data_IF_479849645847
#
_entry.id   IF_479849645847
#
_cell.length_a   1.000
_cell.length_b   1.000
_cell.length_c   1.000
_cell.angle_alpha   90.00
_cell.angle_beta   90.00
_cell.angle_gamma   90.00
#
_symmetry.space_group_name_H-M   'P 1'
#
loop_
_entity.id
_entity.type
_entity.pdbx_description
1 polymer ?
#
# COMPACT_ATOMS: atom_id res chain seq x y z
N UNK A 1 0.33 4.41 -11.43
CA UNK A 1 -0.67 5.30 -10.50
C UNK A 1 0.63 5.27 -9.47
N UNK A 2 0.60 3.87 -8.68
CA UNK A 2 1.53 3.84 -7.14
C UNK A 2 2.71 4.91 -7.53
N UNK A 3 3.77 4.28 -8.64
CA UNK A 3 4.74 4.61 -8.76
C UNK A 3 4.75 6.51 -8.86
N UNK A 4 3.61 7.18 -9.81
CA UNK A 4 4.09 8.93 -9.23
C UNK A 4 3.23 9.11 -8.28
N UNK A 5 2.20 7.90 -7.54
CA UNK A 5 2.66 8.70 -5.94
C UNK A 5 4.21 8.46 -4.83
N UNK A 6 4.63 7.52 -5.51
CA UNK A 6 5.49 6.73 -4.57
C UNK A 6 6.55 8.27 -5.01
N UNK A 7 6.96 8.95 -6.13
CA UNK A 7 7.66 9.66 -6.46
C UNK A 7 7.18 11.26 -5.68
N UNK A 8 6.18 11.50 -5.57
CA UNK A 8 5.06 12.69 -4.85
C UNK A 8 5.52 12.36 -2.66
N UNK A 9 5.31 10.99 -2.72
CA UNK A 9 5.35 10.97 -1.32
C UNK A 9 6.80 10.78 -1.28
N UNK A 10 7.87 10.80 -1.29
CA UNK A 10 9.12 10.53 -1.34
C UNK A 10 9.56 11.94 -1.31
N UNK A 11 9.03 12.87 -2.36
CA UNK A 11 9.69 14.49 -2.47
C UNK A 11 8.83 14.96 -1.46
N UNK A 12 7.27 14.79 -1.07
CA UNK A 12 7.17 15.62 0.12
C UNK A 12 7.71 15.63 1.65
N UNK A 13 8.01 13.86 1.85
CA UNK A 13 8.29 13.35 3.17
C UNK A 13 9.67 13.33 3.43
N UNK A 14 10.42 13.16 1.96
CA UNK A 14 12.20 12.79 2.36
C UNK A 14 12.28 11.71 3.07
N UNK A 15 11.55 10.54 2.33
CA UNK A 15 11.43 9.31 3.13
C UNK A 15 12.06 8.49 1.81
N UNK A 16 12.06 7.07 1.90
CA UNK A 16 11.48 6.02 0.76
C UNK A 16 10.57 5.20 0.92
N UNK A 17 10.01 5.41 -0.57
CA UNK A 17 8.45 4.48 0.17
C UNK A 17 8.82 2.84 -0.03
N UNK A 18 9.76 2.59 -0.80
CA UNK A 18 9.84 0.88 -0.43
C UNK A 18 10.55 0.51 0.66
N UNK A 19 10.91 1.39 1.76
CA UNK A 19 11.21 1.06 2.95
C UNK A 19 10.57 0.55 4.11
N UNK A 20 10.18 -0.26 4.54
CA UNK A 20 9.04 -0.57 5.08
C UNK A 20 9.19 0.14 6.75
N UNK A 21 10.10 0.02 6.57
CA UNK A 21 10.31 1.11 8.16
C UNK A 21 9.60 2.43 8.40
N UNK A 22 9.61 3.33 6.88
CA UNK A 22 8.58 4.62 6.50
C UNK A 22 7.31 4.22 6.16
N UNK A 23 6.81 2.46 6.17
CA UNK A 23 5.20 2.95 5.74
C UNK A 23 4.19 3.40 6.70
N UNK A 24 4.42 3.64 7.86
CA UNK A 24 3.91 3.69 8.78
C UNK A 24 3.28 5.76 8.18
N UNK A 25 4.43 6.35 8.03
CA UNK A 25 4.61 7.86 7.67
C UNK A 25 3.31 7.56 6.20
N UNK A 26 4.19 6.68 5.10
CA UNK A 26 3.03 6.31 3.55
C UNK A 26 1.85 6.22 4.34
N UNK A 27 1.73 5.28 4.98
CA UNK A 27 0.10 5.04 5.20
C UNK A 27 -0.76 5.92 6.05
N UNK A 28 -0.16 6.90 6.54
CA UNK A 28 -0.86 7.99 7.50
C UNK A 28 -0.98 9.09 6.67
N UNK A 29 0.14 9.46 5.45
CA UNK A 29 -0.29 10.39 4.17
C UNK A 29 -1.55 10.23 3.54
N UNK A 30 -1.44 9.02 3.07
CA UNK A 30 -2.75 8.24 2.15
C UNK A 30 -3.91 8.30 2.77
N UNK A 31 -3.94 8.10 4.46
CA UNK A 31 -5.16 8.19 5.27
C UNK A 31 -5.91 9.70 4.83
N UNK A 32 -4.52 10.48 5.43
CA UNK A 32 -5.04 11.98 5.26
C UNK A 32 -6.06 12.15 3.96
N UNK A 33 -5.32 12.07 2.83
CA UNK A 33 -5.96 12.32 1.46
C UNK A 33 -6.84 11.67 1.59
N UNK A 34 -7.83 10.89 2.12
CA UNK A 34 -8.78 10.07 1.87
C UNK A 34 -9.05 8.59 1.10
N UNK A 35 -7.90 8.06 1.05
CA UNK A 35 -7.46 6.81 0.04
C UNK A 35 -8.09 5.59 1.52
N UNK A 36 -8.10 6.12 2.37
CA UNK A 36 -8.93 4.95 3.13
C UNK A 36 -8.13 4.31 4.77
N UNK A 37 -8.24 3.17 5.20
CA UNK A 37 -7.44 3.20 6.61
C UNK A 37 -6.49 2.22 6.18
N UNK A 38 -5.52 2.17 5.95
CA UNK A 38 -4.48 1.26 5.96
C UNK A 38 -3.64 0.78 7.20
N UNK A 39 -3.63 -0.57 7.34
CA UNK A 39 -3.01 -1.00 8.28
C UNK A 39 -1.90 -2.22 8.02
N UNK A 40 -0.87 -2.47 8.33
CA UNK A 40 0.27 -3.10 8.13
C UNK A 40 -0.14 -4.03 9.34
N UNK A 41 -0.08 -5.75 9.25
CA UNK A 41 -0.35 -6.78 10.23
C UNK A 41 0.49 -8.10 9.61
N UNK A 42 2.19 -7.82 10.24
CA UNK A 42 2.41 -9.06 9.79
C UNK A 42 2.96 -9.08 8.16
N UNK A 43 3.00 -9.99 7.56
CA UNK A 43 2.38 -9.94 6.11
C UNK A 43 1.58 -9.35 5.43
N UNK A 44 0.26 -9.12 5.91
CA UNK A 44 -0.82 -8.54 5.57
C UNK A 44 -0.53 -6.65 5.47
N UNK A 45 -1.17 -6.63 4.38
CA UNK A 45 -1.80 -4.81 4.36
C UNK A 45 -3.40 -4.87 4.29
N UNK A 46 -3.82 -4.50 4.83
CA UNK A 46 -5.89 -4.07 5.67
C UNK A 46 -6.14 -3.09 5.06
N UNK A 47 -6.86 -2.56 4.00
CA UNK A 47 -7.53 -1.55 3.60
C UNK A 47 -8.90 -1.08 4.28
N UNK A 48 -9.59 -0.72 5.09
CA UNK A 48 -10.74 -0.28 5.73
C UNK A 48 -11.01 1.16 4.88
N UNK A 49 -12.21 0.70 4.66
CA UNK A 49 -13.37 2.18 4.05
C UNK A 49 -12.60 2.28 2.82
N UNK A 50 -12.36 1.61 1.68
CA UNK A 50 -11.51 2.10 0.22
C UNK A 50 -12.50 3.24 -0.46
N UNK A 51 -11.51 4.17 -0.87
CA UNK A 51 -12.49 5.34 -1.73
C UNK A 51 -12.38 4.50 -3.07
N UNK A 52 -11.60 3.58 -3.28
CA UNK A 52 -11.85 2.60 -4.58
C UNK A 52 -12.90 0.98 -4.08
N UNK A 53 -13.50 0.28 -4.76
CA UNK A 53 -14.24 -0.33 -4.78
C UNK A 53 -13.09 -1.80 -5.34
N UNK A 54 -12.37 -1.53 -6.56
CA UNK A 54 -11.90 -2.59 -6.40
C UNK A 54 -10.28 -2.84 -6.16
N UNK A 55 -10.38 -4.13 -5.71
CA UNK A 55 -9.22 -4.65 -4.90
C UNK A 55 -7.80 -4.62 -5.97
N UNK A 56 -8.24 -4.70 -7.30
CA UNK A 56 -7.40 -5.18 -7.95
C UNK A 56 -6.62 -3.77 -8.43
N UNK A 57 -7.00 -2.89 -8.38
CA UNK A 57 -6.96 -1.57 -8.66
C UNK A 57 -5.64 -0.81 -7.26
N UNK A 58 -6.07 -0.73 -5.99
CA UNK A 58 -5.62 -1.19 -5.17
C UNK A 58 -4.24 -2.19 -4.84
N UNK A 59 -4.42 -3.38 -5.33
CA UNK A 59 -3.19 -3.88 -5.40
C UNK A 59 -1.80 -3.47 -6.19
N UNK A 60 -2.38 -3.23 -7.61
CA UNK A 60 -0.98 -2.52 -8.23
C UNK A 60 -0.87 -0.88 -7.91
N UNK A 61 -1.73 -0.54 -7.13
CA UNK A 61 -1.72 0.88 -6.65
C UNK A 61 -0.36 0.87 -5.57
N UNK A 62 -0.83 -0.56 -4.66
CA UNK A 62 0.02 -0.73 -3.59
C UNK A 62 1.47 -1.43 -4.03
N UNK A 63 1.60 -1.92 -4.75
CA UNK A 63 2.81 -2.50 -5.44
C UNK A 63 4.17 -1.41 -6.13
N UNK A 64 3.33 -0.72 -7.00
CA UNK A 64 3.77 -0.28 -7.55
C UNK A 64 4.46 1.45 -6.36
N UNK A 65 3.65 1.57 -5.54
CA UNK A 65 3.92 2.95 -4.52
C UNK A 65 5.05 2.06 -3.76
N UNK A 66 4.65 0.96 -2.87
CA UNK A 66 5.70 0.27 -2.04
C UNK A 66 7.06 -0.55 -2.53
N UNK A 67 7.34 -0.77 -4.09
CA UNK A 67 7.94 -1.64 -4.78
C UNK A 67 7.78 -3.20 -4.00
N UNK A 68 6.50 -3.37 -3.96
CA UNK A 68 6.32 -4.97 -3.28
C UNK A 68 5.52 -5.65 -4.44
N UNK A 69 5.50 -7.16 -4.28
CA UNK A 69 4.59 -7.77 -4.44
C UNK A 69 3.50 -8.36 -3.78
N UNK A 70 2.22 -8.15 -3.78
CA UNK A 70 1.16 -8.32 -3.45
C UNK A 70 -0.26 -9.60 -3.85
N UNK A 71 -0.73 -10.75 -3.06
CA UNK A 71 -1.57 -11.55 -3.13
C UNK A 71 -3.30 -10.90 -2.59
N UNK A 72 -4.43 -10.59 -3.70
CA UNK A 72 -5.91 -10.05 -3.02
C UNK A 72 -6.22 -11.33 -1.91
N UNK A 73 -6.60 -11.19 -1.36
CA UNK A 73 -7.12 -12.25 -0.26
C UNK A 73 -8.65 -11.97 0.18
N UNK A 74 -8.84 -11.03 -0.72
CA UNK A 74 -11.00 -10.60 -0.44
C UNK A 74 -11.20 -9.55 -1.61
N UNK A 75 -12.06 -10.03 -1.68
CA UNK A 75 -13.16 -8.86 -3.19
C UNK A 75 -14.04 -8.00 -3.09
N UNK A 76 -13.95 -8.30 -1.45
CA UNK A 76 -15.01 -6.92 -1.04
C UNK A 76 -14.07 -5.78 0.39
N UNK A 77 -14.73 -5.13 0.87
CA UNK A 77 -14.09 -4.40 1.59
C UNK A 77 -14.30 -5.23 3.07
N UNK A 78 -13.50 -5.55 3.84
CA UNK A 78 -12.23 -4.76 4.22
C UNK A 78 -11.16 -5.44 3.00
N UNK A 79 -10.49 -4.63 2.18
CA UNK A 79 -9.35 -5.00 1.39
C UNK A 79 -8.22 -6.19 2.35
N UNK A 80 -7.60 -7.04 2.03
CA UNK A 80 -6.59 -7.82 2.62
C UNK A 80 -6.34 -8.47 1.63
N UNK A 81 -4.61 -7.61 1.77
CA UNK A 81 -3.22 -8.26 0.80
C UNK A 81 -2.15 -8.58 1.53
N UNK A 82 -1.44 -9.87 1.28
CA UNK A 82 -0.54 -10.59 1.54
C UNK A 82 0.57 -10.54 0.46
N UNK A 83 1.66 -9.77 1.28
CA UNK A 83 2.94 -9.62 0.81
C UNK A 83 3.72 -10.83 0.42
N UNK A 84 4.00 -10.77 -0.64
CA UNK A 84 5.17 -12.00 -1.27
C UNK A 84 6.26 -11.99 -0.69
N UNK A 85 6.86 -12.85 0.23
CA UNK A 85 7.98 -12.92 0.25
C UNK A 85 9.22 -12.73 -0.84
N UNK A 86 9.42 -12.42 -1.57
CA UNK A 86 10.40 -12.45 -2.54
C UNK A 86 11.68 -13.94 -1.99
N UNK A 87 11.42 -14.69 -2.23
CA UNK A 87 12.41 -15.68 -2.13
C UNK A 87 13.87 -15.45 -2.95
N UNK A 88 14.77 -14.32 -2.23
CA UNK A 88 15.76 -14.34 -3.08
C UNK A 88 16.37 -15.72 -3.30
N UNK A 89 16.43 -15.95 -4.28
CA UNK A 89 17.17 -17.11 -5.37
C UNK A 89 18.92 -16.14 -5.45
#
# INVERSE_FOLDING_TARGET
MGEAVKVYIEATLGIIATDREKWPEVFKRLRVQGFGDFYLKDKYILIKAPFIGEPEVWGGFLEGLLGIELDIKTFAAPFVFEIKTSKSQ
#
